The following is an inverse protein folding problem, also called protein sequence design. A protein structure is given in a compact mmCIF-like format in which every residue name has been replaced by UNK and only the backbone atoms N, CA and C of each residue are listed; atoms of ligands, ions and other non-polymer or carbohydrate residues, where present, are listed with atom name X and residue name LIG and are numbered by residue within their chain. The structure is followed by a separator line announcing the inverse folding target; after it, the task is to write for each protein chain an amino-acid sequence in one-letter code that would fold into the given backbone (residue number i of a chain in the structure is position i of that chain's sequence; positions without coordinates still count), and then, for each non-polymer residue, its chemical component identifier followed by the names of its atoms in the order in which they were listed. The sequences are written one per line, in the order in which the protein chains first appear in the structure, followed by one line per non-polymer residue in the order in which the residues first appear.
data_IF_025598625412
#
_entry.id   IF_025598625412
#
_cell.length_a   1.000
_cell.length_b   1.000
_cell.length_c   1.000
_cell.angle_alpha   90.00
_cell.angle_beta   90.00
_cell.angle_gamma   90.00
#
_symmetry.space_group_name_H-M   'P 1'
#
loop_
_entity.id
_entity.type
_entity.pdbx_description
1 polymer ?
#
# COMPACT_ATOMS: atom_id res chain seq x y z
N UNK A 1 67.30 27.44 -23.18
CA UNK A 1 68.05 27.34 -24.46
C UNK A 1 66.42 28.32 -25.50
N UNK A 2 67.00 29.64 -25.59
CA UNK A 2 67.45 30.26 -26.85
C UNK A 2 66.11 30.26 -27.96
N UNK A 3 65.24 31.01 -28.58
CA UNK A 3 66.08 32.34 -28.64
C UNK A 3 64.21 33.22 -29.64
N UNK A 4 63.66 34.35 -29.30
CA UNK A 4 63.72 35.77 -29.86
C UNK A 4 63.65 35.71 -31.16
N UNK A 5 63.05 36.34 -31.74
CA UNK A 5 63.00 37.57 -33.15
C UNK A 5 61.39 38.08 -32.97
N UNK A 6 61.18 39.34 -32.49
CA UNK A 6 61.57 40.47 -32.81
C UNK A 6 60.96 40.74 -34.22
N UNK A 7 60.00 41.75 -34.45
CA UNK A 7 59.71 43.11 -34.66
C UNK A 7 59.58 43.00 -36.61
N UNK A 8 58.33 43.34 -37.65
CA UNK A 8 58.15 45.04 -37.78
C UNK A 8 57.42 45.85 -38.08
N UNK A 9 56.92 47.01 -37.57
CA UNK A 9 56.00 47.96 -38.08
C UNK A 9 55.60 48.05 -39.99
N UNK A 10 54.44 47.92 -40.27
CA UNK A 10 54.15 49.33 -40.79
C UNK A 10 53.29 49.56 -40.90
N UNK A 11 52.92 50.72 -40.37
CA UNK A 11 51.48 52.32 -41.06
C UNK A 11 51.47 52.15 -42.50
N UNK A 12 50.06 52.13 -42.48
CA UNK A 12 49.55 53.28 -43.72
C UNK A 12 48.39 53.32 -43.59
N UNK A 13 47.85 54.83 -43.55
CA UNK A 13 46.98 55.55 -43.16
C UNK A 13 45.83 55.12 -45.00
N UNK A 14 44.36 54.99 -44.79
CA UNK A 14 43.52 55.97 -46.02
C UNK A 14 41.99 55.54 -45.54
N UNK A 15 41.52 56.75 -44.60
CA UNK A 15 40.08 57.37 -45.44
C UNK A 15 38.94 56.53 -45.48
N UNK A 16 37.80 56.83 -44.36
CA UNK A 16 36.57 57.34 -44.87
C UNK A 16 35.24 56.60 -45.32
N UNK A 17 34.36 56.20 -44.61
CA UNK A 17 33.21 55.51 -45.57
C UNK A 17 32.52 55.40 -43.57
N UNK A 18 31.40 56.97 -43.71
CA UNK A 18 30.73 56.54 -42.54
C UNK A 18 29.52 55.94 -43.20
N UNK A 19 29.54 54.43 -42.82
CA UNK A 19 27.88 53.74 -43.15
C UNK A 19 27.50 53.72 -41.77
N UNK A 20 26.61 54.33 -41.36
CA UNK A 20 25.26 54.11 -40.10
C UNK A 20 24.86 52.88 -40.34
N UNK A 21 25.15 51.59 -39.94
CA UNK A 21 24.48 50.16 -40.12
C UNK A 21 23.30 50.52 -38.54
N UNK A 22 22.42 50.82 -38.77
CA UNK A 22 21.31 50.76 -37.70
C UNK A 22 21.13 49.09 -37.53
N UNK A 23 21.63 48.46 -36.75
CA UNK A 23 22.06 47.54 -35.76
C UNK A 23 20.23 47.05 -35.21
N UNK A 24 19.06 46.63 -36.20
CA UNK A 24 17.74 46.68 -35.70
C UNK A 24 18.08 45.49 -34.92
N UNK A 25 17.84 45.24 -33.96
CA UNK A 25 18.03 44.15 -32.91
C UNK A 25 17.01 43.70 -32.93
N UNK A 26 16.77 42.00 -33.12
CA UNK A 26 15.26 41.73 -33.12
C UNK A 26 14.72 41.57 -31.55
N UNK A 27 14.07 42.50 -31.11
CA UNK A 27 13.68 42.40 -29.75
C UNK A 27 12.88 41.21 -29.71
N UNK A 28 13.13 40.04 -29.27
CA UNK A 28 12.60 38.88 -28.73
C UNK A 28 11.76 39.14 -27.78
N UNK A 29 10.20 39.62 -28.28
CA UNK A 29 9.26 39.46 -27.13
C UNK A 29 9.01 38.23 -26.49
N UNK A 30 10.36 37.95 -25.29
CA UNK A 30 10.05 36.92 -24.40
C UNK A 30 8.27 36.72 -24.00
N UNK A 31 7.41 36.03 -24.52
CA UNK A 31 6.46 35.55 -24.20
C UNK A 31 6.12 35.14 -22.53
N UNK A 32 5.71 36.39 -22.12
CA UNK A 32 5.75 36.54 -20.57
C UNK A 32 4.52 35.57 -20.74
N UNK A 33 5.17 34.19 -20.20
CA UNK A 33 3.79 33.42 -19.21
C UNK A 33 3.62 34.05 -18.61
N UNK A 34 2.10 33.98 -18.37
CA UNK A 34 1.19 34.72 -17.36
C UNK A 34 1.41 33.41 -16.79
N UNK A 35 2.14 33.81 -15.38
CA UNK A 35 1.99 32.80 -14.30
C UNK A 35 0.40 32.57 -14.22
N UNK A 36 -0.01 31.25 -14.52
CA UNK A 36 -1.07 30.98 -14.32
C UNK A 36 -1.83 30.76 -12.83
N UNK A 37 -2.58 31.80 -12.41
CA UNK A 37 -3.02 31.66 -10.99
C UNK A 37 -4.76 30.76 -10.82
N UNK A 38 -2.93 30.04 -10.15
CA UNK A 38 -3.59 28.54 -9.48
C UNK A 38 -3.72 28.54 -8.08
N UNK A 39 -4.43 27.68 -7.63
CA UNK A 39 -4.77 26.92 -6.44
C UNK A 39 -4.68 25.57 -6.11
N UNK A 40 -3.69 25.04 -5.59
CA UNK A 40 -3.37 23.64 -5.27
C UNK A 40 -3.83 23.25 -3.62
N UNK A 41 -4.79 21.75 -3.54
CA UNK A 41 -5.48 22.01 -2.36
C UNK A 41 -5.01 20.24 -2.10
N UNK A 42 -4.82 19.94 -1.28
CA UNK A 42 -4.91 18.33 -0.52
C UNK A 42 -6.45 18.33 -0.06
N UNK A 43 -7.93 17.52 -0.55
CA UNK A 43 -8.51 17.06 0.52
C UNK A 43 -8.35 15.02 0.85
N UNK A 44 -8.39 15.14 2.07
CA UNK A 44 -8.46 13.91 3.06
C UNK A 44 -9.69 13.98 3.54
N UNK A 45 -9.89 12.39 3.30
CA UNK A 45 -10.85 11.94 4.41
C UNK A 45 -10.59 10.55 5.50
N UNK A 46 -10.80 10.41 6.79
CA UNK A 46 -10.74 9.26 7.25
C UNK A 46 -12.03 8.18 7.89
N UNK A 47 -12.39 7.00 7.44
CA UNK A 47 -13.42 6.51 7.94
C UNK A 47 -13.58 5.31 8.75
N UNK A 48 -14.13 5.33 9.96
CA UNK A 48 -13.47 4.37 10.59
C UNK A 48 -14.89 3.13 10.89
N UNK A 49 -14.39 1.78 10.96
CA UNK A 49 -15.16 0.85 10.96
C UNK A 49 -14.99 -0.48 11.53
N UNK A 50 -15.89 -0.80 12.47
CA UNK A 50 -16.05 -2.15 12.86
C UNK A 50 -15.86 -3.50 11.70
N UNK A 51 -14.45 -4.35 11.70
CA UNK A 51 -14.92 -5.13 10.90
C UNK A 51 -16.26 -6.33 11.12
N UNK A 52 -16.53 -6.87 10.21
CA UNK A 52 -17.61 -7.44 10.05
C UNK A 52 -17.19 -9.12 9.35
N UNK A 53 -15.94 -9.35 9.33
CA UNK A 53 -15.42 -10.31 8.95
C UNK A 53 -13.62 -11.01 9.36
N UNK A 54 -13.75 -12.31 9.58
CA UNK A 54 -12.22 -12.42 9.82
C UNK A 54 -11.85 -13.46 8.74
N UNK A 55 -10.46 -13.27 8.19
CA UNK A 55 -9.67 -14.20 7.63
C UNK A 55 -8.63 -14.94 8.67
N UNK A 56 -8.89 -16.06 8.98
CA UNK A 56 -7.58 -17.38 9.85
C UNK A 56 -6.96 -17.98 8.80
N UNK A 57 -5.56 -17.72 8.74
CA UNK A 57 -4.83 -18.48 8.26
C UNK A 57 -3.91 -19.21 8.55
N UNK A 58 -4.32 -21.02 8.51
CA UNK A 58 -3.86 -22.29 8.74
C UNK A 58 -2.99 -23.01 8.08
N UNK A 59 -1.66 -23.92 8.17
CA UNK A 59 -1.15 -24.60 7.55
C UNK A 59 -0.73 -25.77 8.62
N UNK A 60 -0.38 -26.89 7.57
CA UNK A 60 -0.42 -27.74 8.14
C UNK A 60 1.03 -28.26 7.36
N UNK A 61 2.27 -28.56 8.01
CA UNK A 61 3.05 -29.13 7.60
C UNK A 61 3.80 -30.34 8.38
N UNK A 62 3.96 -31.35 7.29
CA UNK A 62 4.51 -32.90 7.29
C UNK A 62 5.53 -32.76 6.90
N UNK A 63 6.60 -33.75 7.90
CA UNK A 63 7.73 -34.27 7.82
C UNK A 63 7.80 -35.98 7.41
N UNK A 64 7.98 -36.19 6.40
CA UNK A 64 8.30 -38.11 6.02
C UNK A 64 9.31 -38.41 5.22
N UNK A 65 9.94 -39.83 5.55
CA UNK A 65 11.01 -40.12 4.97
C UNK A 65 10.80 -40.38 3.38
N UNK A 66 9.20 -40.04 2.82
CA UNK A 66 8.58 -40.45 1.53
C UNK A 66 7.97 -39.44 0.87
N UNK A 67 8.06 -38.75 -0.25
CA UNK A 67 7.20 -37.72 -0.61
C UNK A 67 5.88 -37.72 -0.78
N UNK A 68 5.42 -39.19 -1.25
CA UNK A 68 4.01 -39.76 -0.90
C UNK A 68 3.01 -39.96 0.39
N UNK A 69 4.04 -40.22 1.41
CA UNK A 69 3.61 -40.34 2.43
C UNK A 69 3.54 -38.88 3.36
N UNK A 70 4.18 -37.93 3.13
CA UNK A 70 4.34 -36.63 3.34
C UNK A 70 3.01 -35.69 2.79
N UNK A 71 2.99 -36.09 1.42
CA UNK A 71 1.20 -35.40 0.92
C UNK A 71 0.36 -35.45 2.00
N UNK A 72 0.31 -37.46 1.58
CA UNK A 72 -1.09 -37.69 1.88
C UNK A 72 -1.30 -37.89 3.22
N UNK A 73 -0.63 -37.16 4.10
CA UNK A 73 -0.81 -37.00 5.61
C UNK A 73 -1.53 -35.62 5.54
N UNK A 74 -0.78 -34.77 4.69
CA UNK A 74 -1.08 -33.22 4.35
C UNK A 74 -2.45 -33.00 4.14
N UNK A 75 -2.81 -33.77 2.86
CA UNK A 75 -3.90 -33.97 2.51
C UNK A 75 -5.33 -34.16 3.45
N UNK A 76 -4.59 -35.43 4.39
CA UNK A 76 -6.10 -36.20 4.99
C UNK A 76 -6.33 -35.09 6.58
N UNK A 77 -5.52 -34.19 6.44
CA UNK A 77 -5.78 -32.65 7.37
C UNK A 77 -7.14 -32.39 7.30
N UNK A 78 -6.53 -31.89 6.00
CA UNK A 78 -7.30 -31.09 4.70
C UNK A 78 -9.01 -31.63 5.03
N UNK A 79 -8.88 -32.80 4.42
CA UNK A 79 -10.22 -33.55 4.24
C UNK A 79 -11.01 -34.07 5.61
N UNK A 80 -10.08 -33.99 6.74
CA UNK A 80 -10.98 -33.91 8.23
C UNK A 80 -11.12 -32.79 8.57
N UNK A 81 -10.77 -31.46 8.37
CA UNK A 81 -11.29 -30.52 8.31
C UNK A 81 -12.29 -29.86 7.46
N UNK A 82 -12.45 -30.59 6.46
CA UNK A 82 -14.03 -30.53 5.56
C UNK A 82 -14.68 -30.90 5.86
N UNK A 83 -14.79 -31.79 6.48
CA UNK A 83 -15.60 -32.89 7.05
C UNK A 83 -16.59 -32.50 8.22
N UNK A 84 -16.19 -31.44 9.24
CA UNK A 84 -16.22 -31.11 10.13
C UNK A 84 -16.96 -29.16 10.19
N UNK A 85 -16.70 -28.64 8.71
CA UNK A 85 -17.04 -27.33 8.92
C UNK A 85 -18.64 -27.12 9.20
N UNK A 86 -19.26 -27.53 8.80
CA UNK A 86 -21.16 -27.47 9.61
C UNK A 86 -21.31 -27.32 10.58
N UNK A 87 -20.68 -28.24 11.73
CA UNK A 87 -20.46 -27.77 13.16
C UNK A 87 -19.84 -26.50 14.26
N UNK A 88 -19.12 -25.71 12.90
CA UNK A 88 -19.06 -24.04 13.24
C UNK A 88 -19.55 -23.49 12.35
N UNK A 89 -20.53 -23.90 11.47
CA UNK A 89 -21.26 -23.03 10.60
C UNK A 89 -20.43 -22.62 9.29
N UNK A 90 -19.34 -22.67 9.10
CA UNK A 90 -18.59 -22.70 7.57
C UNK A 90 -19.21 -23.19 6.59
N UNK A 91 -18.97 -23.03 5.71
CA UNK A 91 -19.77 -23.73 4.31
C UNK A 91 -18.28 -23.61 3.52
N UNK A 92 -18.07 -25.30 2.64
CA UNK A 92 -17.07 -25.31 1.57
C UNK A 92 -16.43 -23.51 0.94
N UNK A 93 -17.53 -22.82 0.39
CA UNK A 93 -17.04 -21.56 -0.18
C UNK A 93 -16.12 -20.64 0.87
N UNK A 94 -15.85 -20.63 2.10
CA UNK A 94 -15.51 -19.97 2.73
C UNK A 94 -14.31 -20.13 2.81
N UNK A 95 -13.72 -21.28 2.58
CA UNK A 95 -12.49 -21.70 2.58
C UNK A 95 -11.89 -21.82 1.00
N UNK A 96 -10.79 -21.20 1.07
CA UNK A 96 -9.54 -21.57 0.22
C UNK A 96 -8.46 -22.42 0.60
N UNK A 97 -8.44 -23.67 0.20
CA UNK A 97 -7.48 -24.89 0.14
C UNK A 97 -6.78 -24.76 -0.88
N UNK A 98 -4.83 -24.39 -0.67
CA UNK A 98 -3.98 -24.17 -1.52
C UNK A 98 -3.71 -25.71 -1.69
N UNK A 99 -2.56 -25.59 -2.59
CA UNK A 99 -1.84 -26.43 -3.17
C UNK A 99 -1.17 -27.02 -2.37
N UNK A 100 -0.79 -28.76 -2.04
CA UNK A 100 -0.21 -28.96 -1.62
C UNK A 100 1.71 -28.84 -2.00
N UNK A 101 2.29 -28.56 -1.46
CA UNK A 101 4.05 -28.16 -2.11
C UNK A 101 4.58 -29.50 -1.55
N UNK A 102 5.64 -29.96 -1.55
CA UNK A 102 6.45 -31.11 -1.12
C UNK A 102 7.69 -30.71 -1.62
N UNK A 103 8.99 -30.27 -0.41
CA UNK A 103 10.38 -30.15 -0.53
C UNK A 103 10.93 -31.64 -0.01
N UNK A 104 12.17 -31.84 -0.58
CA UNK A 104 13.08 -32.10 0.22
C UNK A 104 13.99 -31.15 1.26
N UNK A 105 13.60 -31.73 2.74
CA UNK A 105 14.25 -30.94 3.28
C UNK A 105 15.92 -31.80 4.28
N UNK A 106 16.65 -30.80 4.04
CA UNK A 106 17.91 -30.93 4.47
C UNK A 106 18.34 -30.06 5.87
N UNK A 107 19.72 -31.20 6.58
CA UNK A 107 20.31 -30.41 7.57
C UNK A 107 21.61 -30.10 7.53
N UNK A 108 22.34 -29.22 7.87
CA UNK A 108 24.33 -29.72 8.11
C UNK A 108 24.44 -30.32 9.38
N UNK A 109 24.77 -31.63 9.16
CA UNK A 109 25.37 -32.32 10.37
C UNK A 109 26.77 -32.20 9.98
N UNK A 110 27.81 -32.26 11.15
CA UNK A 110 29.24 -32.68 10.90
C UNK A 110 29.59 -31.94 9.50
N UNK A 111 29.43 -30.87 8.86
CA UNK A 111 30.03 -30.31 8.31
C UNK A 111 29.31 -30.67 6.48
N UNK A 112 28.29 -31.82 7.13
CA UNK A 112 27.58 -32.34 5.55
C UNK A 112 26.09 -32.60 5.35
N UNK A 113 25.56 -32.30 4.31
CA UNK A 113 24.47 -31.55 4.19
C UNK A 113 23.54 -33.36 3.94
N UNK A 114 22.74 -33.23 5.08
CA UNK A 114 22.02 -34.88 5.19
C UNK A 114 20.42 -34.78 5.01
N UNK A 115 19.80 -35.48 4.58
CA UNK A 115 18.31 -35.23 3.68
C UNK A 115 17.34 -35.80 5.35
N UNK A 116 16.91 -35.25 5.31
CA UNK A 116 15.68 -35.11 6.34
C UNK A 116 14.46 -36.14 6.40
N UNK A 117 14.39 -35.99 4.90
CA UNK A 117 12.79 -36.55 4.39
C UNK A 117 12.45 -35.52 3.73
N UNK A 118 10.69 -35.28 3.20
CA UNK A 118 9.94 -34.56 2.18
C UNK A 118 9.24 -33.82 3.53
N UNK A 119 9.47 -32.29 3.17
CA UNK A 119 8.47 -31.77 4.17
C UNK A 119 7.28 -31.45 3.06
N UNK A 120 5.97 -32.02 3.49
CA UNK A 120 4.88 -31.54 2.71
C UNK A 120 4.24 -30.41 3.49
N UNK A 121 3.79 -29.29 2.56
CA UNK A 121 3.13 -28.38 3.38
C UNK A 121 2.10 -27.51 2.67
N UNK A 122 0.96 -27.65 3.15
CA UNK A 122 -0.58 -27.26 2.71
C UNK A 122 -1.22 -25.93 3.44
N UNK A 123 -1.93 -25.16 2.93
CA UNK A 123 -1.95 -23.55 3.49
C UNK A 123 -3.97 -23.32 3.15
N UNK A 124 -4.27 -22.86 3.91
CA UNK A 124 -6.16 -23.02 4.06
C UNK A 124 -6.06 -21.46 4.61
N UNK A 125 -6.77 -20.74 3.92
CA UNK A 125 -7.75 -19.79 4.57
C UNK A 125 -9.24 -19.79 4.80
N UNK A 126 -9.33 -19.23 5.94
CA UNK A 126 -11.04 -19.22 6.48
C UNK A 126 -11.56 -18.37 6.70
N UNK A 127 -12.30 -17.82 5.82
CA UNK A 127 -13.57 -16.88 6.06
C UNK A 127 -14.62 -16.92 7.12
N UNK A 128 -13.96 -16.11 8.23
CA UNK A 128 -15.58 -16.34 8.84
C UNK A 128 -16.31 -14.93 9.20
N UNK A 129 -17.32 -15.33 8.73
CA UNK A 129 -18.25 -14.54 8.21
C UNK A 129 -19.06 -13.99 9.76
N UNK A 130 -18.76 -14.68 10.67
CA UNK A 130 -19.59 -14.23 11.62
C UNK A 130 -18.60 -14.46 13.47
N UNK A 131 -18.20 -12.83 13.74
CA UNK A 131 -16.84 -12.82 14.23
C UNK A 131 -17.05 -13.82 15.78
N UNK A 132 -18.52 -14.13 16.44
CA UNK A 132 -18.50 -14.90 17.39
C UNK A 132 -18.29 -16.36 17.45
N UNK A 133 -17.89 -16.60 16.43
CA UNK A 133 -17.66 -18.01 15.81
C UNK A 133 -15.61 -18.03 15.94
N UNK A 134 -15.40 -17.26 15.79
CA UNK A 134 -13.54 -17.13 15.71
C UNK A 134 -13.33 -18.77 16.53
N UNK A 135 -13.26 -18.24 17.80
CA UNK A 135 -12.89 -19.31 19.08
C UNK A 135 -13.32 -20.71 18.60
N UNK A 136 -14.46 -21.02 18.41
CA UNK A 136 -14.93 -22.40 17.80
C UNK A 136 -13.98 -22.47 16.08
N UNK A 137 -13.96 -21.44 15.48
CA UNK A 137 -13.51 -21.96 14.14
C UNK A 137 -12.05 -22.00 14.46
N UNK A 138 -10.82 -21.71 15.35
CA UNK A 138 -9.53 -21.95 15.69
C UNK A 138 -9.94 -23.30 16.53
N UNK A 139 -10.93 -23.75 17.20
CA UNK A 139 -10.51 -25.12 18.10
C UNK A 139 -10.85 -26.03 17.05
N UNK A 140 -11.99 -25.87 16.36
CA UNK A 140 -11.89 -27.08 15.06
C UNK A 140 -10.70 -26.92 14.09
N UNK A 141 -9.61 -26.02 13.88
CA UNK A 141 -8.31 -26.06 12.78
C UNK A 141 -7.51 -26.49 13.96
N UNK A 142 -7.52 -26.50 14.83
CA UNK A 142 -6.65 -27.30 15.57
C UNK A 142 -6.76 -28.64 16.02
N UNK A 143 -8.05 -29.13 16.47
CA UNK A 143 -8.72 -30.39 16.11
C UNK A 143 -8.27 -31.22 14.90
N UNK A 144 -8.20 -30.66 13.78
CA UNK A 144 -7.97 -31.49 12.54
C UNK A 144 -6.87 -31.63 11.81
N UNK A 145 -6.09 -30.62 12.85
CA UNK A 145 -4.33 -31.48 12.58
C UNK A 145 -3.46 -30.07 12.38
N UNK A 146 -4.05 -29.18 11.86
CA UNK A 146 -2.97 -28.02 11.72
C UNK A 146 -2.21 -27.52 12.72
N UNK A 147 -0.86 -27.11 12.18
CA UNK A 147 0.62 -27.13 13.56
C UNK A 147 0.73 -25.56 13.10
N UNK A 148 0.23 -25.45 12.39
CA UNK A 148 0.51 -23.57 12.47
C UNK A 148 -0.64 -22.62 11.63
N UNK A 149 -0.80 -21.84 12.68
CA UNK A 149 -1.95 -20.55 12.76
C UNK A 149 -1.22 -19.52 12.33
N UNK A 150 -1.13 -18.82 11.48
CA UNK A 150 -0.37 -17.90 10.87
C UNK A 150 -1.10 -16.11 11.74
N UNK A 151 -2.21 -16.34 12.21
CA UNK A 151 -2.94 -15.17 12.81
C UNK A 151 -4.16 -15.05 12.10
N UNK A 152 -5.22 -14.17 12.63
CA UNK A 152 -6.36 -13.79 12.31
C UNK A 152 -6.40 -12.32 11.84
N UNK A 153 -6.67 -12.36 10.40
CA UNK A 153 -6.84 -10.62 10.06
C UNK A 153 -8.28 -10.59 9.85
N UNK A 154 -8.69 -9.60 10.63
CA UNK A 154 -9.73 -8.67 10.70
C UNK A 154 -9.94 -7.90 9.81
N UNK A 155 -10.99 -7.71 9.03
CA UNK A 155 -11.42 -6.77 7.53
C UNK A 155 -13.03 -6.56 7.65
N UNK A 156 -13.44 -5.37 6.71
CA UNK A 156 -15.05 -5.16 6.22
C UNK A 156 -15.29 -6.09 4.97
N UNK A 157 -16.22 -7.04 4.75
CA UNK A 157 -16.50 -7.92 4.03
C UNK A 157 -16.95 -6.94 2.40
N UNK A 158 -17.52 -5.33 2.99
CA UNK A 158 -17.41 -4.83 1.82
C UNK A 158 -16.50 -3.48 1.53
N UNK A 159 -15.15 -4.13 1.64
CA UNK A 159 -14.33 -3.21 1.60
C UNK A 159 -14.43 -1.84 0.86
N UNK A 160 -14.65 -2.31 -0.65
CA UNK A 160 -14.71 -1.93 -1.93
C UNK A 160 -15.65 -0.05 -1.62
N UNK A 161 -17.12 -0.62 -1.13
CA UNK A 161 -17.75 0.08 -1.05
C UNK A 161 -17.21 1.61 0.24
N UNK A 162 -16.63 1.08 1.09
CA UNK A 162 -16.31 1.84 2.55
C UNK A 162 -15.20 3.07 1.62
N UNK A 163 -14.12 1.92 0.86
CA UNK A 163 -13.06 2.98 0.04
C UNK A 163 -13.51 4.02 -1.11
N UNK A 164 -14.62 3.97 -1.11
CA UNK A 164 -15.73 4.55 -2.28
C UNK A 164 -15.96 5.62 -1.73
N UNK A 165 -16.47 5.49 -0.44
CA UNK A 165 -17.20 6.43 0.32
C UNK A 165 -16.28 7.42 0.62
N UNK A 166 -15.38 6.82 1.16
CA UNK A 166 -13.74 7.51 1.90
C UNK A 166 -13.06 8.87 0.66
N UNK A 167 -13.36 8.19 -0.59
CA UNK A 167 -13.06 8.96 -1.42
C UNK A 167 -13.74 10.14 -2.15
N UNK A 168 -15.05 9.54 -1.56
CA UNK A 168 -16.04 10.73 -2.39
C UNK A 168 -15.93 11.89 -1.57
N UNK A 169 -15.36 11.70 0.30
CA UNK A 169 -15.40 12.15 1.05
C UNK A 169 -14.23 13.48 1.24
N UNK A 170 -13.32 12.87 0.60
CA UNK A 170 -11.71 13.67 0.12
C UNK A 170 -12.04 14.36 -0.56
N UNK A 171 -12.88 14.21 -1.71
CA UNK A 171 -12.48 15.29 -2.75
C UNK A 171 -13.89 16.39 -1.97
N UNK A 172 -14.42 16.20 -1.44
CA UNK A 172 -15.77 16.94 -0.70
C UNK A 172 -14.88 17.67 -0.13
N UNK A 173 -13.73 17.20 0.78
CA UNK A 173 -13.22 18.16 1.34
C UNK A 173 -11.92 18.89 1.06
N UNK A 174 -11.68 18.86 -0.40
CA UNK A 174 -10.55 19.58 -0.88
C UNK A 174 -11.77 20.63 -1.74
N UNK A 175 -12.86 20.87 -2.60
CA UNK A 175 -13.66 21.30 -3.09
C UNK A 175 -13.99 22.48 -1.86
N UNK A 176 -14.73 22.04 -0.73
CA UNK A 176 -14.84 23.05 0.66
C UNK A 176 -14.47 23.44 0.87
N UNK A 177 -12.47 23.05 0.82
CA UNK A 177 -11.32 24.09 0.99
C UNK A 177 -11.02 25.31 0.13
N UNK A 178 -11.17 24.70 -0.78
CA UNK A 178 -11.14 25.93 -2.37
C UNK A 178 -11.81 26.75 -2.02
N UNK A 179 -13.53 26.44 -2.12
CA UNK A 179 -14.56 27.69 -1.85
C UNK A 179 -14.33 28.06 -0.63
N UNK A 180 -13.65 27.87 0.38
CA UNK A 180 -13.38 28.65 1.77
C UNK A 180 -12.59 29.57 1.54
N UNK A 181 -11.63 29.22 0.72
CA UNK A 181 -9.81 30.03 0.34
C UNK A 181 -10.24 30.91 -0.57
N UNK A 182 -11.16 30.61 -1.52
CA UNK A 182 -11.70 31.33 -2.37
C UNK A 182 -12.48 32.56 -2.28
N UNK A 183 -13.70 32.23 -1.23
CA UNK A 183 -14.26 33.31 -0.73
C UNK A 183 -13.39 34.13 0.33
N UNK A 184 -12.11 33.87 0.79
CA UNK A 184 -11.72 34.38 1.60
C UNK A 184 -10.75 35.36 0.91
N UNK A 185 -10.27 35.24 -0.44
CA UNK A 185 -9.39 35.80 -1.20
C UNK A 185 -10.28 36.80 -1.95
N UNK A 186 -11.93 36.93 -2.24
CA UNK A 186 -12.46 37.74 -2.93
C UNK A 186 -12.12 37.25 -4.29
N UNK A 187 -11.82 36.07 -4.97
CA UNK A 187 -11.16 35.42 -5.87
C UNK A 187 -12.15 34.12 -6.40
N UNK A 188 -12.71 33.92 -7.40
CA UNK A 188 -13.73 32.75 -7.69
C UNK A 188 -12.48 31.77 -7.91
N UNK A 189 -13.38 30.31 -7.71
CA UNK A 189 -13.01 29.17 -8.34
C UNK A 189 -13.15 29.01 -9.62
N UNK A 190 -12.12 28.37 -10.23
CA UNK A 190 -12.36 28.51 -12.00
C UNK A 190 -12.49 26.76 -11.80
N UNK A 191 -11.79 26.19 -13.25
CA UNK A 191 -11.92 24.75 -13.37
C UNK A 191 -11.04 24.21 -12.70
N UNK A 192 -11.04 23.12 -12.79
CA UNK A 192 -10.22 21.81 -12.33
C UNK A 192 -9.00 21.92 -13.47
N UNK A 193 -7.63 22.06 -13.09
CA UNK A 193 -6.71 21.77 -14.07
C UNK A 193 -5.74 20.28 -14.06
N UNK A 194 -5.54 20.15 -12.98
CA UNK A 194 -5.29 18.76 -12.71
C UNK A 194 -5.88 18.36 -11.20
N UNK A 195 -6.24 16.56 -11.33
CA UNK A 195 -6.29 16.26 -10.24
C UNK A 195 -5.03 14.83 -10.19
N UNK A 196 -4.10 14.65 -8.97
CA UNK A 196 -3.36 13.83 -8.65
C UNK A 196 -4.23 12.78 -8.11
N UNK A 197 -4.08 11.43 -8.24
CA UNK A 197 -5.23 10.63 -7.42
C UNK A 197 -4.20 9.40 -7.01
N UNK A 198 -3.52 8.87 -5.81
CA UNK A 198 -2.45 7.72 -5.87
C UNK A 198 -3.36 6.83 -4.86
N UNK A 199 -3.77 5.92 -5.37
CA UNK A 199 -4.69 4.51 -4.89
C UNK A 199 -4.28 3.70 -4.01
N UNK A 200 -4.06 4.15 -2.70
CA UNK A 200 -3.36 3.64 -1.89
C UNK A 200 -4.13 2.01 -1.16
N UNK A 201 -3.81 0.90 -2.12
CA UNK A 201 -4.12 -0.58 -1.82
C UNK A 201 -4.08 -0.70 -0.69
N UNK A 202 -5.39 -0.86 0.62
CA UNK A 202 -4.71 -1.44 2.13
C UNK A 202 -5.11 -2.99 2.06
N UNK A 203 -5.48 -3.46 1.09
CA UNK A 203 -5.39 -4.67 1.23
C UNK A 203 -4.27 -5.72 1.27
N UNK A 204 -3.03 -5.34 0.78
CA UNK A 204 -1.79 -6.15 1.19
C UNK A 204 -0.77 -4.83 2.08
N UNK A 205 -1.14 -6.10 3.24
CA UNK A 205 -0.31 -6.44 4.88
C UNK A 205 0.88 -5.63 4.96
N UNK A 206 2.10 -5.16 3.53
CA UNK A 206 3.36 -4.81 3.01
C UNK A 206 3.11 -3.38 2.93
N UNK A 207 1.66 -2.89 2.73
CA UNK A 207 1.69 -1.79 2.80
C UNK A 207 1.52 -1.06 3.90
N UNK A 208 0.91 -1.73 5.50
CA UNK A 208 0.85 -0.97 6.96
C UNK A 208 2.09 -0.76 6.98
N UNK A 209 3.37 -1.64 6.81
CA UNK A 209 4.91 -0.44 7.05
C UNK A 209 5.06 0.61 6.47
N UNK A 210 4.71 0.78 5.19
CA UNK A 210 5.16 2.07 4.83
C UNK A 210 4.43 3.12 5.27
N UNK A 211 3.43 3.19 5.90
CA UNK A 211 2.49 3.94 6.21
C UNK A 211 2.56 4.48 8.01
N UNK A 212 3.54 3.37 8.77
CA UNK A 212 4.22 3.45 9.88
C UNK A 212 5.13 4.64 9.89
N UNK A 213 5.90 5.26 9.07
CA UNK A 213 6.36 6.16 9.09
C UNK A 213 5.29 7.93 9.14
N UNK A 214 4.20 7.89 8.60
CA UNK A 214 3.20 8.58 8.40
C UNK A 214 2.30 8.55 9.74
N UNK A 215 2.23 7.23 10.56
CA UNK A 215 1.73 7.50 12.27
C UNK A 215 2.61 7.78 13.23
N UNK A 216 4.15 7.70 13.15
CA UNK A 216 4.69 8.44 13.94
C UNK A 216 4.47 9.83 14.25
N UNK A 217 4.13 10.59 13.18
CA UNK A 217 3.77 12.02 13.11
C UNK A 217 2.63 11.97 14.00
N UNK A 218 1.80 11.52 14.24
CA UNK A 218 -0.34 11.43 14.47
C UNK A 218 0.10 10.86 16.08
N UNK A 219 1.16 9.81 16.56
CA UNK A 219 1.24 8.65 17.46
C UNK A 219 1.66 9.04 18.88
N UNK A 220 2.36 10.34 19.32
CA UNK A 220 2.72 10.62 20.59
C UNK A 220 1.54 10.78 21.18
N UNK A 221 0.49 10.35 20.93
CA UNK A 221 -0.74 10.63 22.21
C UNK A 221 -1.49 9.62 23.02
N UNK A 222 -0.72 7.97 22.92
CA UNK A 222 -1.62 7.07 23.16
C UNK A 222 -0.71 6.32 23.35
N UNK A 223 -0.01 6.44 25.02
CA UNK A 223 0.54 5.58 25.97
C UNK A 223 -0.13 5.80 26.67
N UNK A 224 -1.21 4.83 27.28
CA UNK A 224 -2.13 4.14 28.22
C UNK A 224 -3.29 3.55 28.19
N UNK A 225 -3.43 2.57 27.60
CA UNK A 225 -4.95 1.50 27.77
C UNK A 225 -4.37 0.23 28.19
N UNK A 226 -5.08 -0.05 29.48
CA UNK A 226 -5.03 -1.00 30.30
C UNK A 226 -5.13 -2.06 29.51
N UNK A 227 -4.91 -3.47 29.55
CA UNK A 227 -5.38 -4.82 29.12
C UNK A 227 -6.35 -5.15 30.11
N UNK A 228 -7.48 -5.24 29.21
CA UNK A 228 -8.43 -5.94 30.38
C UNK A 228 -8.48 -7.38 29.66
N UNK A 229 -8.49 -8.07 30.55
CA UNK A 229 -8.31 -9.91 30.66
C UNK A 229 -10.10 -10.53 30.45
N UNK A 230 -10.41 -10.13 29.38
CA UNK A 230 -12.18 -10.30 29.25
C UNK A 230 -12.09 -11.49 27.61
N UNK A 231 -11.86 -10.74 26.17
CA UNK A 231 -12.03 -11.53 24.96
C UNK A 231 -10.52 -11.98 24.42
N UNK A 232 -10.53 -12.97 24.37
CA UNK A 232 -9.23 -13.28 23.28
C UNK A 232 -8.94 -12.77 21.82
N UNK A 233 -10.39 -12.55 21.54
CA UNK A 233 -10.11 -12.00 19.82
C UNK A 233 -11.02 -10.88 19.94
N UNK A 234 -10.63 -9.48 20.42
CA UNK A 234 -11.38 -8.22 20.25
C UNK A 234 -11.20 -8.01 18.56
N UNK A 235 -12.05 -7.65 18.22
CA UNK A 235 -11.93 -6.99 16.87
C UNK A 235 -11.75 -5.37 16.95
N UNK A 236 -10.57 -4.82 16.62
CA UNK A 236 -10.49 -3.29 16.58
C UNK A 236 -11.42 -2.23 15.50
N UNK A 237 -11.32 -1.38 15.64
CA UNK A 237 -11.60 -0.30 14.48
C UNK A 237 -10.95 -0.56 13.33
N UNK A 238 -11.02 -0.93 12.09
CA UNK A 238 -10.20 -0.64 10.83
C UNK A 238 -10.59 0.71 10.59
N UNK A 239 -9.73 1.60 10.35
CA UNK A 239 -9.60 2.98 9.36
C UNK A 239 -9.20 3.29 8.31
N UNK A 240 -10.16 3.47 7.50
CA UNK A 240 -10.29 3.93 5.83
C UNK A 240 -9.83 5.19 5.71
N UNK A 241 -8.49 5.39 4.86
CA UNK A 241 -8.43 6.72 4.89
C UNK A 241 -7.87 6.41 3.35
N UNK A 242 -8.43 8.41 2.40
CA UNK A 242 -8.22 8.37 1.47
C UNK A 242 -7.50 9.73 0.92
N UNK A 243 -6.52 10.26 0.39
CA UNK A 243 -6.16 11.52 -0.38
C UNK A 243 -6.62 12.03 -1.53
N UNK A 244 -6.53 13.34 -2.62
CA UNK A 244 -6.70 13.89 -3.67
C UNK A 244 -5.89 15.04 -3.06
N UNK A 245 -5.01 14.87 -4.56
CA UNK A 245 -4.71 16.64 -4.61
C UNK A 245 -5.06 17.42 -5.80
N UNK A 246 -5.97 18.42 -6.02
CA UNK A 246 -6.22 18.98 -6.97
C UNK A 246 -5.78 20.42 -6.76
N UNK A 247 -5.80 20.98 -8.56
CA UNK A 247 -5.06 22.18 -8.90
C UNK A 247 -6.18 22.59 -9.43
N UNK A 248 -6.62 24.05 -9.40
CA UNK A 248 -8.02 24.48 -9.67
C UNK A 248 -7.17 25.42 -10.21
N UNK A 249 -7.76 26.34 -11.34
CA UNK A 249 -7.77 27.97 -11.73
C UNK A 249 -8.21 29.12 -11.34
N UNK A 250 -7.92 29.73 -10.81
CA UNK A 250 -8.46 30.70 -10.26
C UNK A 250 -9.33 32.01 -11.24
N UNK A 251 -10.49 32.83 -11.15
CA UNK A 251 -10.67 33.69 -11.82
C UNK A 251 -10.04 35.26 -10.99
#
# INVERSE_FOLDING_TARGET
MKSHGRMQFWNMVLAAGVGTLLAVSPVWAGEQCAADRTLALTGAAALKMMPDQALVSAQIMVLDKEAKKARDRADAVVNAFFKDLSAVGLASKDIQAGSVQVFEEYAWEKDRRVSKGFRATRAVTITVNDLARISETMDLVMKSGFNNISGIHYRVKDSRAVKQKVREMAVQDAVAKAQNITGQLNTKLGRVKTVNYVTVDYDNAESFRANKAVRMEMGAARAAGSYDDGDQYQAEEITFTDRVDITWELE
#
